data_IF_643495785960
#
_entry.id   IF_643495785960
#
_cell.length_a   1.000
_cell.length_b   1.000
_cell.length_c   1.000
_cell.angle_alpha   90.00
_cell.angle_beta   90.00
_cell.angle_gamma   90.00
#
_symmetry.space_group_name_H-M   'P 1'
#
loop_
_entity.id
_entity.type
_entity.pdbx_description
1 polymer ?
#
# COMPACT_ATOMS: atom_id res chain seq x y z
N UNK A 1 34.85 -24.13 42.22
CA UNK A 1 33.47 -24.29 42.10
C UNK A 1 32.77 -23.19 42.14
N UNK A 2 32.60 -22.01 42.95
CA UNK A 2 31.92 -21.09 42.38
C UNK A 2 32.33 -20.74 41.34
N UNK A 3 33.55 -20.09 40.85
CA UNK A 3 34.07 -19.80 39.76
C UNK A 3 33.62 -20.55 38.72
N UNK A 4 33.59 -21.77 38.56
CA UNK A 4 32.79 -22.64 37.55
C UNK A 4 31.14 -22.81 37.43
N UNK A 5 30.55 -22.34 39.03
CA UNK A 5 29.29 -22.11 38.69
C UNK A 5 28.70 -20.55 37.83
N UNK A 6 29.17 -19.55 38.43
CA UNK A 6 28.94 -18.09 37.56
C UNK A 6 29.43 -18.61 36.00
N UNK A 7 30.07 -19.30 35.11
CA UNK A 7 30.58 -19.46 33.97
C UNK A 7 29.46 -20.00 33.70
N UNK A 8 29.07 -21.59 33.96
CA UNK A 8 27.65 -22.10 33.56
C UNK A 8 26.33 -21.10 33.82
N UNK A 9 26.19 -20.12 34.81
CA UNK A 9 24.92 -19.62 34.83
C UNK A 9 25.30 -18.55 33.35
N UNK A 10 26.34 -17.87 33.27
CA UNK A 10 26.69 -17.04 32.07
C UNK A 10 26.38 -17.34 30.68
N UNK A 11 26.15 -18.80 30.64
CA UNK A 11 26.24 -19.71 29.39
C UNK A 11 25.00 -19.61 29.36
N UNK A 12 24.04 -20.22 30.31
CA UNK A 12 22.17 -20.47 30.35
C UNK A 12 21.96 -18.88 30.17
N UNK A 13 22.13 -17.77 30.65
CA UNK A 13 21.93 -16.68 30.74
C UNK A 13 22.32 -16.05 28.98
N UNK A 14 23.71 -16.69 28.27
CA UNK A 14 23.46 -16.27 27.25
C UNK A 14 22.94 -16.60 26.03
N UNK A 15 22.84 -18.06 26.32
CA UNK A 15 21.97 -19.18 25.34
C UNK A 15 20.04 -18.96 25.40
N UNK A 16 19.78 -17.74 26.49
CA UNK A 16 18.19 -17.42 26.29
C UNK A 16 18.27 -16.26 25.94
N UNK A 17 19.54 -15.28 25.60
CA UNK A 17 19.32 -14.43 24.56
C UNK A 17 18.98 -14.94 23.28
N UNK A 18 19.79 -15.65 23.07
CA UNK A 18 19.94 -16.72 21.52
C UNK A 18 19.08 -16.90 21.24
N UNK A 19 17.93 -17.48 21.96
CA UNK A 19 17.02 -17.96 21.45
C UNK A 19 15.32 -17.00 21.49
N UNK A 20 15.64 -15.94 22.20
CA UNK A 20 14.19 -14.52 22.23
C UNK A 20 15.39 -14.11 20.56
N UNK A 21 15.78 -13.77 20.72
CA UNK A 21 16.24 -13.05 19.37
C UNK A 21 16.11 -13.99 18.21
N UNK A 22 15.85 -15.01 18.24
CA UNK A 22 15.68 -15.92 17.07
C UNK A 22 13.80 -16.31 17.29
N UNK A 23 13.21 -16.35 17.87
CA UNK A 23 11.89 -16.11 18.53
C UNK A 23 11.15 -15.02 17.07
N UNK A 24 11.92 -13.98 17.35
CA UNK A 24 11.30 -12.42 17.02
C UNK A 24 11.46 -12.19 15.59
N UNK A 25 12.55 -12.78 15.07
CA UNK A 25 12.60 -12.81 13.58
C UNK A 25 11.63 -13.97 13.21
N UNK A 26 11.13 -14.74 13.22
CA UNK A 26 9.99 -15.72 12.78
C UNK A 26 9.37 -15.20 13.10
N UNK A 27 8.21 -14.41 14.14
CA UNK A 27 7.20 -13.93 13.64
C UNK A 27 7.40 -13.20 13.09
N UNK A 28 8.06 -12.02 12.34
CA UNK A 28 8.47 -10.58 10.76
C UNK A 28 8.19 -11.62 9.81
N UNK A 29 9.18 -12.41 9.76
CA UNK A 29 8.76 -13.30 8.64
C UNK A 29 7.49 -14.06 8.41
N UNK A 30 6.33 -14.37 9.58
CA UNK A 30 5.11 -14.71 9.29
C UNK A 30 4.52 -13.23 9.10
N UNK A 31 4.45 -12.00 9.92
CA UNK A 31 3.84 -11.43 9.51
C UNK A 31 4.15 -10.68 7.94
N UNK A 32 5.28 -10.87 7.29
CA UNK A 32 5.52 -10.40 6.17
C UNK A 32 4.92 -11.09 5.36
N UNK A 33 5.05 -12.41 5.22
CA UNK A 33 4.23 -13.63 4.76
C UNK A 33 2.67 -13.32 4.35
N UNK A 34 2.38 -13.03 5.68
CA UNK A 34 0.68 -12.32 5.74
C UNK A 34 0.50 -10.94 5.46
N UNK A 35 1.53 -10.53 4.82
CA UNK A 35 1.45 -8.56 3.83
C UNK A 35 1.38 -7.91 5.15
N UNK A 36 1.63 -8.38 6.45
CA UNK A 36 1.38 -7.44 7.17
C UNK A 36 2.32 -6.29 7.47
N UNK A 37 2.83 -5.83 6.56
CA UNK A 37 4.17 -4.96 5.93
C UNK A 37 4.47 -3.99 6.92
N UNK A 38 3.46 -2.90 8.11
CA UNK A 38 3.56 -2.26 9.33
C UNK A 38 4.62 -3.06 10.31
N UNK A 39 3.81 -3.59 10.59
CA UNK A 39 4.06 -4.79 12.02
C UNK A 39 5.35 -5.16 11.63
N UNK A 40 5.66 -6.22 10.16
CA UNK A 40 6.97 -6.98 9.89
C UNK A 40 7.87 -5.70 9.86
N UNK A 41 7.78 -4.38 9.48
CA UNK A 41 9.24 -3.89 9.36
C UNK A 41 9.29 -3.52 10.51
N UNK A 42 8.35 -2.94 11.94
CA UNK A 42 8.73 -2.97 13.17
C UNK A 42 9.43 -3.70 13.88
N UNK A 43 9.14 -4.99 13.64
CA UNK A 43 10.00 -6.07 13.96
C UNK A 43 11.32 -6.22 13.72
N UNK A 44 11.40 -6.08 12.03
CA UNK A 44 13.09 -6.17 11.50
C UNK A 44 13.54 -4.79 11.45
N UNK A 45 13.28 -3.51 12.34
CA UNK A 45 14.12 -2.28 13.03
C UNK A 45 15.11 -3.08 13.87
N UNK A 46 15.06 -3.69 14.68
CA UNK A 46 15.59 -4.10 15.61
C UNK A 46 16.25 -5.35 15.67
N UNK A 47 16.60 -6.06 14.31
CA UNK A 47 17.07 -7.48 13.95
C UNK A 47 18.35 -7.30 13.59
N UNK A 48 19.20 -8.40 13.97
CA UNK A 48 20.43 -8.31 12.73
C UNK A 48 20.74 -7.73 11.08
N UNK A 49 20.95 -6.97 10.38
CA UNK A 49 21.15 -6.64 9.32
C UNK A 49 21.55 -8.07 8.42
N UNK A 50 21.00 -8.99 8.30
CA UNK A 50 20.90 -9.78 7.23
C UNK A 50 20.75 -9.84 5.88
N UNK A 51 21.04 -10.56 4.77
CA UNK A 51 20.18 -10.26 3.66
C UNK A 51 18.86 -10.64 3.58
N UNK A 52 18.06 -11.53 4.21
CA UNK A 52 16.82 -11.84 4.21
C UNK A 52 15.95 -10.68 5.03
N UNK A 53 16.97 -9.87 6.20
CA UNK A 53 16.08 -9.20 6.84
C UNK A 53 15.88 -8.05 6.35
N UNK A 54 17.17 -7.34 5.67
CA UNK A 54 17.24 -6.25 4.47
C UNK A 54 16.28 -6.45 3.39
N UNK A 55 15.97 -7.44 2.91
CA UNK A 55 15.20 -7.58 1.58
C UNK A 55 13.77 -7.34 2.25
N UNK A 56 13.67 -8.22 3.21
CA UNK A 56 12.04 -7.90 3.96
C UNK A 56 11.67 -6.55 4.60
N UNK A 57 12.65 -6.30 4.88
CA UNK A 57 12.48 -4.79 5.65
C UNK A 57 12.57 -3.40 4.78
N UNK A 58 13.28 -3.95 3.27
CA UNK A 58 13.19 -2.63 2.52
C UNK A 58 12.00 -2.82 1.63
N UNK A 59 11.28 -4.00 1.54
CA UNK A 59 9.71 -4.62 0.88
C UNK A 59 8.85 -4.05 1.81
N UNK A 60 9.05 -4.15 2.79
CA UNK A 60 7.68 -3.85 3.92
C UNK A 60 7.68 -1.82 3.45
N UNK A 61 8.66 -1.47 3.61
CA UNK A 61 8.89 -0.12 3.10
C UNK A 61 8.11 0.49 1.93
N UNK A 62 8.59 -0.21 1.07
CA UNK A 62 8.30 -0.15 -0.75
C UNK A 62 6.69 -0.37 -0.33
N UNK A 63 6.27 -1.09 -0.07
CA UNK A 63 4.83 -1.60 -0.32
C UNK A 63 3.83 -0.45 0.62
N UNK A 64 4.19 0.43 1.56
CA UNK A 64 4.03 1.06 2.13
C UNK A 64 4.44 2.74 1.73
N UNK A 65 4.84 2.44 1.11
CA UNK A 65 4.74 4.16 0.59
C UNK A 65 5.92 4.83 0.97
N UNK A 66 6.62 3.99 2.44
CA UNK A 66 7.37 4.67 2.76
C UNK A 66 9.30 4.77 2.22
N UNK A 67 9.42 5.71 1.23
CA UNK A 67 10.07 5.54 0.02
C UNK A 67 11.41 5.65 0.53
N UNK A 68 12.03 6.76 1.55
CA UNK A 68 13.01 7.77 2.50
C UNK A 68 13.57 6.04 3.19
N UNK A 69 12.73 5.67 3.71
CA UNK A 69 13.10 4.34 4.57
C UNK A 69 13.61 3.29 3.60
N UNK A 70 12.57 3.35 2.84
CA UNK A 70 12.96 1.62 1.52
C UNK A 70 14.34 2.21 0.85
N UNK A 71 14.50 3.33 0.64
CA UNK A 71 15.83 3.42 -0.33
C UNK A 71 16.71 3.51 0.61
N UNK A 72 16.90 3.63 1.52
CA UNK A 72 18.02 3.56 2.53
C UNK A 72 18.06 2.29 3.04
N UNK A 73 17.24 1.34 3.11
CA UNK A 73 17.00 -0.39 3.17
C UNK A 73 18.09 -0.57 2.16
N UNK A 74 17.91 -0.60 1.17
CA UNK A 74 17.81 -0.93 0.08
C UNK A 74 19.13 -0.49 -0.55
N UNK A 75 19.75 0.64 -0.48
CA UNK A 75 21.29 1.16 -0.94
C UNK A 75 21.73 0.15 0.26
N UNK A 76 21.63 -0.10 1.29
CA UNK A 76 22.72 -1.26 2.49
C UNK A 76 22.47 -2.50 2.03
N UNK A 77 21.10 -2.82 1.69
CA UNK A 77 21.02 -4.34 0.69
C UNK A 77 21.94 -4.63 -0.01
N UNK A 78 22.00 -3.86 -1.07
CA UNK A 78 23.05 -3.62 -2.72
C UNK A 78 24.72 -3.33 -2.21
N UNK A 79 24.67 -2.50 -1.11
CA UNK A 79 26.30 -2.95 -0.89
C UNK A 79 26.45 -4.08 -0.05
N UNK A 80 26.16 -4.42 0.71
CA UNK A 80 26.84 -5.94 1.34
C UNK A 80 26.09 -7.03 0.99
N UNK A 81 25.53 -7.16 -0.09
CA UNK A 81 24.68 -8.28 -1.03
C UNK A 81 24.75 -8.26 -2.34
N UNK A 82 25.06 -7.15 -3.07
CA UNK A 82 25.04 -6.76 -4.38
C UNK A 82 25.08 -7.95 -5.40
N UNK A 83 25.86 -8.92 -5.26
CA UNK A 83 26.02 -10.30 -5.97
C UNK A 83 25.05 -11.14 -6.25
N UNK A 84 24.68 -11.39 -4.92
CA UNK A 84 23.69 -12.56 -4.49
C UNK A 84 21.94 -11.72 -4.52
N UNK A 85 21.56 -10.84 -4.76
CA UNK A 85 20.15 -10.55 -4.94
C UNK A 85 19.45 -10.74 -6.15
N UNK A 86 18.21 -10.65 -5.98
CA UNK A 86 17.65 -10.81 -6.91
C UNK A 86 17.17 -9.75 -7.56
N UNK A 87 17.44 -9.89 -9.65
CA UNK A 87 17.44 -8.65 -10.33
C UNK A 87 15.78 -8.00 -9.75
N UNK A 88 14.79 -8.58 -9.43
CA UNK A 88 13.63 -8.18 -8.91
C UNK A 88 13.72 -6.90 -8.06
N UNK A 89 14.86 -6.94 -7.50
CA UNK A 89 15.09 -5.75 -6.67
C UNK A 89 16.00 -4.55 -6.97
N UNK A 90 16.54 -4.41 -8.02
CA UNK A 90 16.93 -3.34 -8.92
C UNK A 90 15.51 -2.74 -9.35
N UNK A 91 14.65 -3.44 -10.08
CA UNK A 91 12.80 -2.67 -10.00
C UNK A 91 12.76 -1.82 -8.88
N UNK A 92 12.46 -2.15 -7.51
CA UNK A 92 11.60 -1.61 -6.58
C UNK A 92 12.65 -0.51 -5.95
N UNK A 93 13.51 -1.19 -5.85
CA UNK A 93 14.69 -0.39 -5.35
C UNK A 93 14.40 1.70 -6.57
N UNK A 94 15.06 1.07 -7.50
CA UNK A 94 14.33 2.30 -8.33
C UNK A 94 13.33 3.08 -8.42
N UNK A 95 11.97 2.04 -8.64
CA UNK A 95 10.63 2.68 -8.21
C UNK A 95 10.24 3.74 -6.61
N UNK A 96 11.00 3.00 -6.13
CA UNK A 96 11.23 3.93 -4.93
C UNK A 96 12.22 5.24 -4.90
N UNK A 97 13.01 5.14 -5.93
CA UNK A 97 14.20 6.34 -6.00
C UNK A 97 13.38 7.20 -7.08
N UNK A 98 12.51 6.67 -7.93
CA UNK A 98 11.71 7.64 -9.09
C UNK A 98 10.45 8.35 -8.27
N UNK A 99 10.10 7.67 -6.98
CA UNK A 99 9.19 8.18 -6.41
C UNK A 99 9.66 9.82 -5.50
N UNK A 100 10.95 9.30 -5.70
CA UNK A 100 11.68 10.90 -4.67
C UNK A 100 12.28 11.63 -5.52
N UNK A 101 11.95 10.84 -6.96
CA UNK A 101 12.92 12.22 -8.56
C UNK A 101 14.32 12.29 -8.17
N UNK A 102 14.45 10.74 -8.30
CA UNK A 102 16.02 10.77 -7.94
C UNK A 102 16.16 10.06 -9.25
N UNK A 103 16.29 10.69 -10.10
CA UNK A 103 16.13 9.68 -11.46
C UNK A 103 17.52 8.73 -11.64
N UNK A 104 18.62 10.09 -11.52
CA UNK A 104 20.02 9.15 -11.94
C UNK A 104 20.53 7.80 -11.39
N UNK A 105 20.20 7.85 -10.25
CA UNK A 105 20.13 6.60 -9.04
C UNK A 105 19.43 5.59 -10.30
N UNK A 106 18.03 5.79 -10.28
CA UNK A 106 16.67 4.97 -10.59
C UNK A 106 17.17 4.20 -12.37
N UNK A 107 17.92 5.41 -12.85
CA UNK A 107 17.72 4.58 -14.40
C UNK A 107 19.02 3.83 -14.21
N UNK A 108 20.20 3.94 -13.29
CA UNK A 108 21.16 2.90 -13.27
C UNK A 108 20.76 1.57 -12.66
N UNK A 109 19.80 1.66 -11.95
CA UNK A 109 19.14 0.17 -11.29
C UNK A 109 18.00 -0.36 -12.54
N UNK A 110 17.05 0.78 -13.25
CA UNK A 110 16.50 0.47 -14.55
C UNK A 110 17.23 -0.13 -15.40
N UNK A 111 18.54 0.03 -15.85
CA UNK A 111 19.21 0.11 -17.28
C UNK A 111 19.72 -1.78 -16.59
N UNK A 112 19.95 -2.04 -15.60
CA UNK A 112 20.24 -3.58 -15.39
C UNK A 112 19.19 -4.56 -15.32
N UNK A 113 17.96 -4.31 -14.57
CA UNK A 113 16.42 -4.84 -14.70
C UNK A 113 16.30 -4.83 -15.72
N UNK A 114 16.35 -4.25 -17.25
CA UNK A 114 15.80 -4.03 -18.32
C UNK A 114 16.62 -4.68 -19.42
N UNK A 115 17.86 -4.76 -18.93
CA UNK A 115 19.20 -4.76 -19.83
C UNK A 115 19.01 -3.99 -20.78
N UNK A 116 18.90 -2.90 -21.08
CA UNK A 116 18.11 -1.35 -22.15
C UNK A 116 18.61 -0.41 -22.17
N UNK A 117 18.70 0.70 -22.54
CA UNK A 117 19.35 1.84 -21.54
C UNK A 117 17.86 2.76 -21.41
N UNK A 118 17.95 3.01 -20.11
CA UNK A 118 16.86 3.89 -20.09
C UNK A 118 17.11 5.34 -19.53
N UNK A 119 16.28 6.93 -19.52
CA UNK A 119 16.57 7.69 -19.64
C UNK A 119 15.25 8.15 -19.44
N UNK A 120 14.84 8.52 -17.40
CA UNK A 120 13.43 9.09 -17.28
C UNK A 120 13.63 10.49 -17.32
N UNK A 121 14.53 11.30 -17.31
CA UNK A 121 14.56 12.85 -17.93
C UNK A 121 14.01 12.92 -19.17
N UNK A 122 14.84 12.43 -20.54
CA UNK A 122 14.25 12.12 -21.71
C UNK A 122 13.23 12.07 -21.51
N UNK A 123 12.38 10.85 -21.22
CA UNK A 123 10.85 10.85 -20.97
C UNK A 123 10.46 11.36 -20.90
N UNK A 124 10.86 12.14 -19.68
CA UNK A 124 9.53 13.37 -18.64
C UNK A 124 9.56 14.44 -20.62
N UNK A 125 10.94 14.87 -20.79
CA UNK A 125 10.94 15.70 -21.64
C UNK A 125 10.18 15.52 -23.12
N UNK A 126 10.29 14.20 -23.18
CA UNK A 126 9.65 13.73 -24.51
C UNK A 126 7.89 13.87 -24.00
N UNK A 127 7.34 12.96 -23.43
CA UNK A 127 5.76 13.38 -22.85
C UNK A 127 5.51 14.50 -22.67
N UNK A 128 6.58 15.90 -22.10
CA UNK A 128 5.90 17.40 -21.87
C UNK A 128 5.74 17.94 -23.19
N UNK A 129 6.41 17.28 -24.21
CA UNK A 129 6.40 17.60 -26.33
C UNK A 129 5.36 17.24 -26.67
N UNK A 130 4.73 16.22 -26.30
CA UNK A 130 3.79 15.38 -26.98
C UNK A 130 2.42 15.41 -26.53
N UNK A 131 2.34 15.60 -25.32
CA UNK A 131 1.26 15.59 -24.13
C UNK A 131 0.47 17.27 -24.07
N UNK A 132 -0.54 17.88 -24.63
CA UNK A 132 -0.67 18.97 -24.43
C UNK A 132 -1.40 18.94 -23.12
N UNK A 133 -0.53 19.68 -21.99
CA UNK A 133 -1.11 20.04 -20.45
C UNK A 133 -2.29 21.13 -20.54
N UNK A 134 -3.20 21.14 -21.20
CA UNK A 134 -4.21 22.14 -21.22
C UNK A 134 -5.07 22.21 -19.57
N UNK A 135 -4.89 21.31 -18.66
CA UNK A 135 -5.20 21.62 -17.46
C UNK A 135 -4.25 22.31 -16.54
N UNK A 136 -5.12 22.81 -15.61
CA UNK A 136 -4.81 23.33 -14.24
C UNK A 136 -5.09 22.56 -13.27
N UNK A 137 -4.30 22.17 -12.36
CA UNK A 137 -4.33 21.18 -11.42
C UNK A 137 -4.94 22.53 -10.23
N UNK A 138 -6.30 21.67 -9.82
CA UNK A 138 -6.85 22.96 -8.41
C UNK A 138 -7.24 21.37 -7.20
N UNK A 139 -6.36 22.08 -5.96
CA UNK A 139 -6.86 21.04 -5.40
C UNK A 139 -8.22 21.03 -4.46
N UNK A 140 -8.45 19.79 -4.30
CA UNK A 140 -10.05 19.88 -3.44
C UNK A 140 -9.99 19.90 -2.20
N UNK A 141 -10.82 20.56 -1.25
CA UNK A 141 -10.30 20.66 -0.06
C UNK A 141 -11.84 19.49 0.73
N UNK A 142 -11.06 18.73 1.16
CA UNK A 142 -11.66 17.98 2.28
C UNK A 142 -11.35 17.23 3.34
N UNK A 143 -12.37 18.17 4.65
CA UNK A 143 -12.10 17.90 5.77
C UNK A 143 -12.05 16.39 6.16
N UNK A 144 -11.12 15.88 7.72
CA UNK A 144 -11.29 14.48 7.94
C UNK A 144 -10.46 13.74 6.93
N UNK A 145 -10.23 13.97 5.42
CA UNK A 145 -9.52 13.47 4.92
C UNK A 145 -8.43 12.32 5.68
N UNK A 146 -8.68 10.73 5.16
CA UNK A 146 -7.69 9.67 4.94
C UNK A 146 -7.62 9.07 3.62
N UNK A 147 -6.25 8.98 3.45
CA UNK A 147 -6.11 7.99 1.94
C UNK A 147 -6.75 7.98 1.07
N UNK A 148 -7.41 9.65 1.03
CA UNK A 148 -9.10 9.58 -0.21
C UNK A 148 -8.07 9.71 -1.26
N UNK A 149 -9.24 8.81 -2.48
CA UNK A 149 -8.86 8.92 -3.71
C UNK A 149 -10.00 8.02 -4.79
N UNK A 150 -10.16 7.93 -6.34
CA UNK A 150 -11.14 7.04 -6.94
C UNK A 150 -12.28 8.06 -6.85
N UNK A 151 -11.90 9.52 -7.13
CA UNK A 151 -13.13 10.71 -7.24
C UNK A 151 -13.69 10.44 -8.67
N UNK A 152 -15.06 10.43 -8.36
CA UNK A 152 -16.35 10.42 -9.65
C UNK A 152 -17.20 11.22 -9.39
N UNK A 153 -17.71 11.76 -10.39
CA UNK A 153 -19.10 12.97 -10.39
C UNK A 153 -20.52 11.63 -10.65
N UNK A 154 -21.68 11.98 -10.19
CA UNK A 154 -23.18 11.27 -10.37
C UNK A 154 -23.68 12.86 -10.21
N UNK A 155 -24.33 13.20 -11.44
CA UNK A 155 -25.02 14.92 -11.39
C UNK A 155 -23.97 15.89 -11.50
N UNK A 156 -24.44 16.91 -11.36
CA UNK A 156 -23.19 17.90 -11.67
C UNK A 156 -22.61 18.83 -11.10
N UNK A 157 -22.90 18.33 -9.71
CA UNK A 157 -21.77 18.67 -8.02
C UNK A 157 -21.67 17.25 -6.99
N UNK A 158 -22.12 16.47 -7.44
CA UNK A 158 -22.32 15.39 -6.69
C UNK A 158 -21.15 14.75 -6.96
N UNK A 159 -20.15 13.89 -5.88
CA UNK A 159 -19.05 13.34 -5.99
C UNK A 159 -19.21 11.67 -5.07
N UNK A 160 -18.90 10.84 -5.79
CA UNK A 160 -17.88 9.01 -4.96
C UNK A 160 -17.10 8.94 -4.78
N UNK A 161 -16.18 9.08 -3.46
CA UNK A 161 -14.53 8.46 -3.10
C UNK A 161 -14.41 7.49 -2.06
N UNK A 162 -13.41 6.79 -2.53
CA UNK A 162 -13.12 6.27 -1.67
C UNK A 162 -11.92 6.55 -0.51
N UNK A 163 -12.60 6.01 0.85
CA UNK A 163 -11.79 6.96 2.05
C UNK A 163 -11.47 6.19 3.26
N UNK A 164 -10.12 5.89 3.98
CA UNK A 164 -10.30 5.21 5.27
C UNK A 164 -10.99 6.42 6.59
N UNK A 165 -11.47 6.75 6.24
CA UNK A 165 -11.57 8.05 7.42
C UNK A 165 -12.60 7.12 8.41
N UNK A 166 -13.46 6.22 8.27
CA UNK A 166 -14.07 5.62 9.42
C UNK A 166 -13.28 4.52 10.26
N UNK A 167 -12.76 5.40 11.23
CA UNK A 167 -11.83 4.82 12.75
C UNK A 167 -12.92 3.76 13.45
N UNK A 168 -14.42 3.44 13.24
CA UNK A 168 -14.94 2.19 13.68
C UNK A 168 -14.59 0.89 12.35
N UNK A 169 -14.28 1.36 11.58
CA UNK A 169 -14.09 -0.15 10.95
C UNK A 169 -12.71 -1.16 11.35
N UNK A 170 -12.73 -2.39 11.15
CA UNK A 170 -11.21 -2.77 11.32
C UNK A 170 -9.95 -2.12 10.86
N UNK A 171 -9.05 -2.49 11.83
CA UNK A 171 -7.69 -2.26 10.54
C UNK A 171 -7.42 -3.37 9.68
N UNK A 172 -6.51 -2.93 8.57
CA UNK A 172 -6.33 -3.69 7.40
C UNK A 172 -4.38 -3.63 7.68
N UNK A 173 -4.62 -5.14 7.76
CA UNK A 173 -3.09 -5.79 8.52
C UNK A 173 -1.94 -4.96 7.30
N UNK A 174 -1.90 -4.50 6.31
CA UNK A 174 -1.08 -4.12 5.16
C UNK A 174 -0.44 -2.92 5.61
N UNK A 175 -1.24 -2.04 6.33
CA UNK A 175 -0.97 -1.04 5.88
C UNK A 175 -1.35 0.33 7.60
N UNK A 176 -2.27 -0.82 8.50
CA UNK A 176 -2.77 -0.45 9.29
C UNK A 176 -4.00 0.36 9.73
N UNK A 177 -4.15 1.35 8.52
CA UNK A 177 -5.49 2.20 8.35
C UNK A 177 -6.82 1.28 8.31
N UNK A 178 -7.58 2.03 8.25
CA UNK A 178 -9.29 1.43 8.71
C UNK A 178 -9.20 1.06 7.30
N UNK A 179 -10.22 -0.29 7.14
CA UNK A 179 -11.08 -0.50 5.61
C UNK A 179 -11.67 0.52 5.26
N UNK A 180 -12.19 0.40 3.93
CA UNK A 180 -12.37 1.38 2.72
C UNK A 180 -13.72 1.69 2.63
N UNK A 181 -14.16 2.60 2.89
CA UNK A 181 -15.42 2.73 2.80
C UNK A 181 -15.96 3.50 1.79
N UNK A 182 -16.85 3.81 0.49
CA UNK A 182 -17.34 4.36 -0.18
C UNK A 182 -18.11 5.49 0.44
N UNK A 183 -17.76 7.09 0.19
CA UNK A 183 -18.47 8.73 0.43
C UNK A 183 -19.24 8.83 -0.95
N UNK A 184 -20.11 9.38 -0.48
CA UNK A 184 -20.09 11.09 -1.13
C UNK A 184 -20.69 12.09 -0.79
N UNK A 185 -20.20 12.99 -1.51
CA UNK A 185 -20.25 14.60 -0.80
C UNK A 185 -20.82 15.79 -2.57
N UNK A 186 -21.06 16.47 -1.42
CA UNK A 186 -21.27 17.52 -2.72
C UNK A 186 -20.17 18.53 -2.81
N UNK A 187 -19.38 18.55 -4.13
CA UNK A 187 -18.75 19.41 -4.54
C UNK A 187 -18.86 20.95 -5.02
N UNK A 188 -18.68 22.27 -4.06
CA UNK A 188 -18.85 23.47 -3.59
C UNK A 188 -17.82 23.94 -5.16
N UNK A 189 -18.53 25.25 -5.39
CA UNK A 189 -18.15 26.21 -6.91
C UNK A 189 -16.17 26.78 -5.95
N UNK A 190 -16.22 26.67 -4.89
CA UNK A 190 -15.01 27.02 -4.27
C UNK A 190 -13.71 25.68 -4.13
N UNK A 191 -14.25 24.64 -4.49
CA UNK A 191 -13.33 22.65 -4.21
C UNK A 191 -13.33 22.32 -3.40
N UNK A 192 -14.58 22.53 -2.61
CA UNK A 192 -14.65 21.99 -1.10
C UNK A 192 -15.53 21.02 -1.25
N UNK A 193 -15.45 19.63 -0.82
CA UNK A 193 -16.37 18.43 -0.35
C UNK A 193 -16.83 19.35 1.09
N UNK A 194 -18.36 19.15 0.87
CA UNK A 194 -19.48 18.71 2.21
C UNK A 194 -20.35 17.82 2.28
N UNK A 195 -21.11 17.77 3.21
CA UNK A 195 -21.89 16.79 3.68
C UNK A 195 -21.62 15.19 3.25
N UNK A 196 -20.17 15.63 3.46
CA UNK A 196 -19.42 14.00 3.11
C UNK A 196 -19.97 12.78 4.07
N UNK A 197 -20.37 11.91 3.62
CA UNK A 197 -21.96 10.76 4.12
C UNK A 197 -21.22 9.81 3.49
N UNK A 198 -21.14 8.38 4.38
CA UNK A 198 -20.98 6.79 3.77
C UNK A 198 -21.58 6.48 3.01
N UNK A 199 -21.62 5.97 2.05
CA UNK A 199 -22.85 4.82 1.08
C UNK A 199 -23.44 4.02 2.60
N UNK A 200 -24.64 3.85 2.10
CA UNK A 200 -25.07 2.44 2.93
C UNK A 200 -24.61 1.12 3.11
N UNK A 201 -24.46 0.84 4.06
CA UNK A 201 -24.59 -0.96 4.38
C UNK A 201 -24.32 -1.84 3.37
N UNK A 202 -25.51 -1.17 2.24
CA UNK A 202 -25.61 -2.12 1.19
C UNK A 202 -24.65 -2.54 0.13
N UNK A 203 -23.78 -0.82 0.03
CA UNK A 203 -22.48 -0.37 -0.70
C UNK A 203 -21.42 -0.92 0.49
N UNK A 204 -21.24 -0.52 1.35
CA UNK A 204 -20.21 -0.61 2.56
C UNK A 204 -20.15 -1.80 3.24
N UNK A 205 -19.68 -2.47 2.94
CA UNK A 205 -18.92 -3.81 3.79
C UNK A 205 -17.88 -3.89 4.88
N UNK A 206 -17.75 -4.62 5.23
CA UNK A 206 -16.40 -4.97 6.74
C UNK A 206 -15.12 -5.07 5.87
N UNK A 207 -15.18 -5.25 4.20
CA UNK A 207 -13.78 -5.27 3.68
C UNK A 207 -13.83 -3.96 2.75
N UNK A 208 -12.24 -3.80 1.62
CA UNK A 208 -12.38 -2.60 0.94
C UNK A 208 -13.62 -2.45 0.21
N UNK A 209 -14.09 -0.94 0.02
CA UNK A 209 -14.99 -0.71 -1.40
C UNK A 209 -14.30 0.55 -2.01
N UNK A 210 -14.39 0.60 -3.18
CA UNK A 210 -13.48 1.82 -3.85
C UNK A 210 -13.76 1.85 -5.48
N UNK A 211 -13.58 3.17 -5.64
CA UNK A 211 -13.40 3.71 -7.40
C UNK A 211 -14.98 3.29 -7.84
N UNK A 212 -15.93 3.99 -7.45
CA UNK A 212 -17.09 3.91 -7.73
C UNK A 212 -17.50 4.68 -9.18
N UNK A 213 -18.01 4.21 -10.36
CA UNK A 213 -18.66 5.27 -11.50
C UNK A 213 -19.93 4.68 -11.78
N UNK A 214 -20.85 5.73 -12.16
CA UNK A 214 -22.16 5.86 -12.53
C UNK A 214 -22.80 5.91 -14.06
N UNK A 215 -23.88 5.62 -14.59
CA UNK A 215 -24.31 5.26 -15.62
C UNK A 215 -24.59 6.96 -15.93
N UNK A 216 -24.85 7.33 -17.45
CA UNK A 216 -25.67 9.00 -17.43
C UNK A 216 -27.01 9.36 -16.94
N UNK A 217 -27.84 8.33 -16.68
CA UNK A 217 -28.98 8.50 -16.06
C UNK A 217 -28.81 8.59 -14.40
N UNK A 218 -27.88 8.48 -13.71
CA UNK A 218 -27.50 8.13 -12.37
C UNK A 218 -28.09 7.04 -11.80
N UNK A 219 -28.87 5.73 -12.27
CA UNK A 219 -29.39 4.99 -11.89
C UNK A 219 -28.99 3.62 -11.60
N UNK A 220 -27.15 3.60 -12.09
CA UNK A 220 -26.64 2.35 -11.77
C UNK A 220 -25.50 2.70 -11.77
N UNK A 221 -25.01 1.77 -10.56
CA UNK A 221 -23.42 2.12 -9.89
C UNK A 221 -22.45 1.36 -10.06
N UNK A 222 -21.25 1.07 -10.29
CA UNK A 222 -20.46 0.31 -10.39
C UNK A 222 -19.40 0.24 -9.65
N UNK A 223 -18.68 -0.45 -8.92
CA UNK A 223 -17.56 -0.54 -7.75
C UNK A 223 -17.00 -1.65 -7.44
N UNK A 224 -15.92 -1.09 -7.18
CA UNK A 224 -14.81 -2.17 -6.72
C UNK A 224 -15.12 -2.45 -5.22
N UNK A 225 -14.90 -4.04 -5.33
CA UNK A 225 -15.45 -4.40 -3.88
C UNK A 225 -14.35 -5.59 -3.80
N UNK A 226 -13.62 -5.67 -2.46
CA UNK A 226 -12.74 -7.04 -1.94
C UNK A 226 -14.06 -8.12 -1.66
N UNK A 227 -13.81 -9.50 -2.14
CA UNK A 227 -14.81 -10.29 -1.70
C UNK A 227 -14.23 -10.87 -0.67
N UNK A 228 -15.63 -11.05 0.07
CA UNK A 228 -15.66 -11.97 1.99
C UNK A 228 -14.85 -13.29 1.71
N UNK A 229 -14.90 -14.12 0.45
CA UNK A 229 -14.53 -15.59 0.39
C UNK A 229 -12.66 -15.37 0.05
N UNK A 230 -12.08 -16.02 0.63
CA UNK A 230 -10.51 -16.16 -0.28
C UNK A 230 -10.54 -16.77 -0.64
N UNK A 231 -10.19 -17.31 -2.03
CA UNK A 231 -9.08 -18.80 -2.63
C UNK A 231 -8.24 -18.71 -2.11
N UNK A 232 -7.77 -19.84 -2.16
CA UNK A 232 -6.59 -20.40 -1.68
C UNK A 232 -6.18 -20.75 -3.18
N UNK A 233 -4.61 -20.32 -3.55
CA UNK A 233 -4.02 -20.38 -4.99
C UNK A 233 -3.28 -21.89 -4.55
N UNK A 234 -2.25 -21.71 -5.00
CA UNK A 234 -1.20 -22.64 -4.99
C UNK A 234 0.07 -22.49 -3.31
N UNK A 235 -0.05 -20.64 -4.00
CA UNK A 235 1.34 -19.89 -2.51
C UNK A 235 0.53 -19.48 -1.96
N UNK A 236 -0.57 -19.07 -1.93
CA UNK A 236 -1.41 -17.79 -0.37
C UNK A 236 -3.08 -18.07 -0.71
N UNK A 237 -3.51 -17.36 0.30
CA UNK A 237 -5.24 -17.11 0.78
C UNK A 237 -5.49 -16.02 0.19
N UNK A 238 -5.67 -15.56 -0.91
CA UNK A 238 -6.32 -13.99 -1.54
C UNK A 238 -7.84 -14.03 -1.66
N UNK A 239 -7.82 -12.64 -0.90
CA UNK A 239 -9.38 -12.19 -1.60
C UNK A 239 -9.12 -11.50 -2.80
N UNK A 240 -10.15 -11.58 -3.96
CA UNK A 240 -10.00 -11.33 -5.07
C UNK A 240 -10.85 -10.19 -5.03
N UNK A 241 -10.24 -8.89 -5.70
CA UNK A 241 -11.26 -7.43 -6.01
C UNK A 241 -12.37 -8.05 -7.28
N UNK A 242 -13.46 -7.91 -7.00
CA UNK A 242 -14.48 -7.63 -8.36
C UNK A 242 -15.07 -6.50 -8.38
N UNK A 243 -15.30 -6.41 -9.27
CA UNK A 243 -16.27 -5.16 -9.69
C UNK A 243 -18.13 -5.89 -9.65
N UNK A 244 -18.59 -4.76 -8.77
CA UNK A 244 -20.12 -4.47 -8.33
C UNK A 244 -20.90 -4.27 -9.04
N UNK A 245 -21.99 -4.20 -9.22
CA UNK A 245 -23.23 -3.00 -9.58
C UNK A 245 -24.23 -3.18 -8.80
N UNK A 246 -24.79 -1.83 -8.58
CA UNK A 246 -25.74 -1.86 -7.78
C UNK A 246 -26.74 -0.22 -8.42
N UNK A 247 -27.93 -0.55 -7.96
CA UNK A 247 -29.34 0.28 -8.70
C UNK A 247 -30.01 1.49 -7.96
N UNK A 248 -30.27 2.21 -8.68
CA UNK A 248 -31.00 3.47 -7.37
C UNK A 248 -32.51 2.92 -7.66
N UNK A 249 -33.23 2.51 -7.21
CA UNK A 249 -34.50 2.16 -6.19
C UNK A 249 -35.24 2.84 -5.60
N UNK A 250 -36.32 3.61 -5.69
CA UNK A 250 -37.06 4.08 -4.35
C UNK A 250 -36.18 4.78 -3.48
N UNK A 251 -35.26 5.37 -3.89
CA UNK A 251 -34.45 6.41 -2.83
C UNK A 251 -33.17 5.77 -2.27
N UNK A 252 -33.51 4.24 -2.75
CA UNK A 252 -31.74 3.79 -2.39
C UNK A 252 -31.02 2.95 -3.00
N UNK A 253 -29.87 2.74 -2.63
CA UNK A 253 -29.45 1.67 -3.64
C UNK A 253 -29.17 0.38 -2.86
N UNK A 254 -29.79 -0.71 -4.02
CA UNK A 254 -29.81 -1.76 -3.91
C UNK A 254 -29.84 -2.70 -4.61
N UNK A 255 -29.94 -3.92 -5.20
CA UNK A 255 -29.70 -5.14 -6.15
C UNK A 255 -28.34 -5.74 -6.47
N UNK A 256 -27.77 -5.40 -5.18
CA UNK A 256 -25.71 -5.55 -5.53
C UNK A 256 -24.98 -6.72 -5.97
N UNK A 257 -24.83 -6.75 -6.97
CA UNK A 257 -24.51 -7.85 -7.77
C UNK A 257 -23.14 -7.43 -8.33
N UNK A 258 -21.96 -8.95 -8.69
CA UNK A 258 -20.71 -9.32 -8.63
C UNK A 258 -21.01 -9.85 -10.50
#
# INVERSE_FOLDING_TARGET
MKKYIYIVASLLIISNLSFAQKSNTKRANKLFEMRAYTQAAELYEDKERNQDVLQNLADSYYYNSSLQKAIKTYRELFIEYGDSIDIEYHFRYAQALKGVQNYDEADIHLRRYYNAPVNTREFIENTEKTTPHTFDLEQIENSNSKSDFGLSFFGDNKVAFASARNQENPSYSWNELPYLDLYHATLTKNNKLIDVTPFPDAINTSSHESNAVFTKDGKTMYFNRTNTSRKKTDEDRIAHIKIYMAQWVDTMWTNVTA
#
